data_IF_949887135218
#
_entry.id   IF_949887135218
#
_cell.length_a   1.000
_cell.length_b   1.000
_cell.length_c   1.000
_cell.angle_alpha   90.00
_cell.angle_beta   90.00
_cell.angle_gamma   90.00
#
_symmetry.space_group_name_H-M   'P 1'
#
loop_
_entity.id
_entity.type
_entity.pdbx_description
1 polymer ?
#
# COMPACT_ATOMS: atom_id res chain seq x y z
N UNK A 1 -7.42 -6.95 -14.64
CA UNK A 1 -6.23 -5.78 -14.73
C UNK A 1 -7.32 -5.06 -15.52
N UNK A 2 -7.93 -5.17 -16.67
CA UNK A 2 -8.60 -4.12 -17.63
C UNK A 2 -10.23 -4.40 -16.70
N UNK A 3 -10.47 -5.07 -16.42
CA UNK A 3 -11.79 -5.11 -15.95
C UNK A 3 -11.91 -4.20 -14.42
N UNK A 4 -11.35 -3.96 -13.80
CA UNK A 4 -11.07 -3.26 -13.02
C UNK A 4 -11.35 -1.52 -12.80
N UNK A 5 -10.67 -1.38 -13.45
CA UNK A 5 -11.18 0.30 -13.92
C UNK A 5 -11.85 0.45 -15.02
N UNK A 6 -12.14 -0.36 -15.74
CA UNK A 6 -13.50 -0.24 -16.80
C UNK A 6 -15.06 -0.27 -15.37
N UNK A 7 -14.58 -1.02 -14.72
CA UNK A 7 -16.24 -0.85 -13.95
C UNK A 7 -16.16 0.50 -13.39
N UNK A 8 -14.93 1.07 -12.85
CA UNK A 8 -14.71 2.24 -12.01
C UNK A 8 -15.41 3.43 -12.89
N UNK A 9 -14.88 3.20 -14.57
CA UNK A 9 -15.15 3.87 -15.44
C UNK A 9 -16.27 4.23 -15.92
N UNK A 10 -17.18 3.05 -15.74
CA UNK A 10 -18.40 2.86 -16.39
C UNK A 10 -19.30 3.51 -14.55
N UNK A 11 -19.38 2.68 -13.40
CA UNK A 11 -19.65 3.56 -12.56
C UNK A 11 -19.13 5.20 -12.03
N UNK A 12 -18.37 5.80 -12.61
CA UNK A 12 -18.40 7.08 -12.50
C UNK A 12 -18.96 8.26 -13.68
N UNK A 13 -19.86 7.12 -14.54
CA UNK A 13 -21.03 7.92 -16.05
C UNK A 13 -19.83 8.70 -16.56
N UNK A 14 -18.52 8.14 -16.71
CA UNK A 14 -17.46 8.51 -17.80
C UNK A 14 -17.06 9.95 -17.47
N UNK A 15 -16.71 10.44 -16.28
CA UNK A 15 -15.99 11.75 -15.41
C UNK A 15 -14.60 11.30 -15.81
N UNK A 16 -13.83 11.98 -16.38
CA UNK A 16 -12.52 11.77 -16.78
C UNK A 16 -11.59 11.57 -15.53
N UNK A 17 -12.12 11.69 -14.49
CA UNK A 17 -11.30 11.64 -12.83
C UNK A 17 -10.57 10.22 -12.67
N UNK A 18 -11.60 9.51 -13.17
CA UNK A 18 -11.17 8.09 -12.93
C UNK A 18 -9.81 7.78 -13.47
N UNK A 19 -9.91 8.35 -15.50
CA UNK A 19 -8.04 8.25 -15.77
C UNK A 19 -7.34 8.85 -15.48
N UNK A 20 -7.96 10.26 -15.08
CA UNK A 20 -6.44 10.72 -14.54
C UNK A 20 -5.93 10.92 -13.20
N UNK A 21 -6.47 9.84 -12.14
CA UNK A 21 -5.65 9.82 -11.15
C UNK A 21 -5.38 8.25 -11.12
N UNK A 22 -5.81 7.33 -12.04
CA UNK A 22 -6.25 5.82 -11.99
C UNK A 22 -4.59 5.46 -12.11
N UNK A 23 -3.50 6.22 -13.04
CA UNK A 23 -2.41 6.02 -13.03
C UNK A 23 -1.51 6.37 -11.85
N UNK A 24 -2.35 6.87 -10.97
CA UNK A 24 -1.03 7.08 -10.11
C UNK A 24 -2.00 6.30 -8.53
N UNK A 25 -3.12 5.85 -8.71
CA UNK A 25 -3.91 4.68 -7.62
C UNK A 25 -3.35 3.39 -7.87
N UNK A 26 -3.21 3.10 -9.17
CA UNK A 26 -2.94 1.64 -9.57
C UNK A 26 -1.42 1.66 -10.50
N UNK A 27 -1.12 2.37 -10.60
CA UNK A 27 0.25 2.13 -11.00
C UNK A 27 1.41 2.91 -9.89
N UNK A 28 1.34 3.88 -9.29
CA UNK A 28 2.37 4.88 -9.23
C UNK A 28 2.36 3.80 -7.37
N UNK A 29 1.41 3.57 -6.69
CA UNK A 29 1.73 2.95 -5.70
C UNK A 29 1.96 1.81 -5.65
N UNK A 30 2.26 0.69 -6.67
CA UNK A 30 2.30 -0.67 -6.98
C UNK A 30 4.08 -1.00 -7.21
N UNK A 31 4.94 0.46 -7.41
CA UNK A 31 5.91 0.19 -7.33
C UNK A 31 6.62 0.10 -6.20
N UNK A 32 6.11 0.06 -4.73
CA UNK A 32 6.55 -0.17 -3.52
C UNK A 32 6.62 -1.67 -3.65
N UNK A 33 5.49 -2.20 -4.70
CA UNK A 33 5.09 -4.22 -4.52
C UNK A 33 6.52 -4.52 -5.22
N UNK A 34 7.26 -3.97 -6.01
CA UNK A 34 8.68 -4.30 -6.35
C UNK A 34 9.31 -4.93 -6.01
N UNK A 35 9.48 -4.33 -4.80
CA UNK A 35 11.33 -4.82 -4.04
C UNK A 35 10.18 -5.77 -2.55
N UNK A 36 9.02 -6.03 -2.68
CA UNK A 36 8.28 -7.04 -2.07
C UNK A 36 8.11 -8.61 -2.58
N UNK A 37 8.04 -8.69 -4.18
CA UNK A 37 8.21 -9.86 -4.46
C UNK A 37 9.82 -10.43 -4.25
N UNK A 38 10.77 -9.71 -4.38
CA UNK A 38 12.20 -9.67 -3.66
C UNK A 38 12.33 -10.63 -2.57
N UNK A 39 11.60 -9.60 -1.43
CA UNK A 39 11.87 -10.54 -0.37
C UNK A 39 11.12 -11.58 0.21
N UNK A 40 9.73 -12.06 -0.49
CA UNK A 40 8.77 -12.78 -0.87
C UNK A 40 9.66 -14.45 -0.75
N UNK A 41 10.65 -14.00 -2.19
CA UNK A 41 11.19 -14.99 -3.00
C UNK A 41 11.94 -15.48 -1.44
N UNK A 42 12.55 -14.93 -0.80
CA UNK A 42 13.31 -15.26 0.16
C UNK A 42 12.77 -15.73 1.50
N UNK A 43 11.63 -15.54 1.51
CA UNK A 43 11.03 -16.00 2.66
C UNK A 43 10.95 -17.53 2.78
N UNK A 44 11.49 -17.66 4.62
CA UNK A 44 11.67 -19.45 4.16
C UNK A 44 9.81 -20.06 4.52
N UNK A 45 8.84 -19.99 5.06
CA UNK A 45 7.82 -20.54 4.46
C UNK A 45 7.24 -20.67 3.31
N UNK A 46 7.26 -19.79 2.58
CA UNK A 46 7.25 -19.93 1.10
C UNK A 46 7.83 -20.62 0.12
N UNK A 47 9.47 -20.72 0.36
CA UNK A 47 10.30 -20.87 -1.04
C UNK A 47 11.79 -21.21 0.05
N UNK A 48 11.55 -22.12 0.63
CA UNK A 48 12.99 -22.90 1.83
C UNK A 48 13.99 -23.25 0.73
N UNK A 49 14.22 -23.47 -0.14
CA UNK A 49 15.33 -23.66 -1.65
C UNK A 49 16.15 -22.18 -1.53
N UNK A 50 14.97 -21.46 -1.84
CA UNK A 50 15.75 -20.03 -2.33
C UNK A 50 16.58 -19.47 -0.71
N UNK A 51 15.72 -19.85 0.64
CA UNK A 51 16.30 -19.05 1.59
C UNK A 51 17.28 -19.81 1.82
N UNK A 52 17.90 -21.43 2.04
CA UNK A 52 18.91 -22.14 1.91
C UNK A 52 20.32 -21.32 0.95
N UNK A 53 19.79 -20.46 -0.29
CA UNK A 53 21.04 -20.11 -1.04
C UNK A 53 20.94 -18.92 -0.65
N UNK A 54 19.87 -17.94 0.60
CA UNK A 54 20.28 -16.61 1.27
C UNK A 54 20.80 -16.65 2.32
N UNK A 55 21.07 -18.07 2.91
CA UNK A 55 21.95 -18.26 4.20
C UNK A 55 23.64 -18.44 3.85
N UNK A 56 23.83 -19.09 2.29
CA UNK A 56 24.85 -19.39 1.44
C UNK A 56 25.68 -18.11 1.43
N UNK A 57 24.98 -17.10 0.77
CA UNK A 57 25.68 -16.00 -0.31
C UNK A 57 25.30 -14.71 0.62
N UNK A 58 26.04 -14.04 0.95
CA UNK A 58 26.42 -12.71 1.16
C UNK A 58 25.89 -11.29 0.50
N UNK A 59 26.30 -12.31 -0.93
CA UNK A 59 25.26 -10.93 -2.11
C UNK A 59 23.66 -11.39 -2.10
N UNK A 60 23.38 -12.22 -1.74
CA UNK A 60 22.03 -12.46 -1.87
C UNK A 60 20.84 -12.13 -0.32
N UNK A 61 21.67 -12.00 0.91
CA UNK A 61 21.99 -11.01 1.72
C UNK A 61 21.73 -9.74 2.06
N UNK A 62 22.50 -9.61 0.96
CA UNK A 62 22.85 -7.42 1.02
C UNK A 62 21.70 -7.43 0.07
N UNK A 63 21.10 -8.42 -1.04
CA UNK A 63 20.14 -7.82 -1.64
C UNK A 63 18.99 -7.85 -1.11
N UNK A 64 18.60 -8.94 0.00
CA UNK A 64 17.69 -9.22 0.20
C UNK A 64 17.01 -7.66 1.81
N UNK A 65 18.20 -7.06 2.13
CA UNK A 65 17.84 -6.37 3.20
C UNK A 65 17.58 -5.28 2.14
N UNK A 66 18.50 -4.79 1.75
CA UNK A 66 18.19 -3.71 0.64
C UNK A 66 16.82 -4.01 0.50
N UNK A 67 15.94 -4.49 -0.17
CA UNK A 67 14.92 -4.84 -0.68
C UNK A 67 13.54 -4.57 0.06
N UNK A 68 14.26 -4.87 1.07
CA UNK A 68 13.51 -4.86 3.06
C UNK A 68 13.57 -3.09 2.52
N UNK A 69 14.69 -2.35 2.87
CA UNK A 69 15.12 -1.31 3.23
C UNK A 69 13.82 -0.19 2.02
N UNK A 70 14.21 -0.49 0.61
CA UNK A 70 13.74 0.02 -0.35
C UNK A 70 11.51 -0.10 -0.45
N UNK A 71 11.51 -1.49 0.24
CA UNK A 71 10.25 -1.84 0.36
C UNK A 71 9.57 -0.58 1.55
N UNK A 72 10.36 -0.77 2.75
CA UNK A 72 9.82 0.12 3.66
C UNK A 72 9.87 1.75 3.17
N UNK A 73 10.59 2.12 2.98
CA UNK A 73 10.50 3.85 2.36
C UNK A 73 10.18 3.98 1.46
N UNK A 74 9.46 3.08 0.47
CA UNK A 74 8.90 3.28 -0.74
C UNK A 74 7.07 3.14 -0.16
N UNK A 75 7.04 2.41 0.50
CA UNK A 75 5.86 1.86 1.18
C UNK A 75 5.20 3.24 1.99
N UNK A 76 6.13 3.82 3.23
CA UNK A 76 6.16 4.74 3.79
C UNK A 76 6.13 6.30 2.69
N UNK A 77 6.40 6.46 1.85
CA UNK A 77 6.39 7.80 1.64
C UNK A 77 5.30 7.27 0.21
N UNK A 78 5.23 6.47 -0.59
CA UNK A 78 3.96 6.51 -1.72
C UNK A 78 2.30 6.31 -1.06
N UNK A 79 2.35 5.41 0.04
CA UNK A 79 1.12 5.08 -0.14
C UNK A 79 0.85 5.66 1.58
N UNK A 80 1.53 5.84 2.32
CA UNK A 80 1.41 6.23 3.95
C UNK A 80 1.63 8.21 3.60
N UNK A 81 2.41 8.51 2.92
CA UNK A 81 2.21 10.11 2.75
C UNK A 81 1.50 10.84 1.20
N UNK A 82 1.92 10.18 0.40
CA UNK A 82 1.75 10.44 -0.53
C UNK A 82 0.09 10.61 -1.19
N UNK A 83 -0.57 9.07 -0.70
CA UNK A 83 -1.74 8.63 -1.04
C UNK A 83 -2.56 9.43 -0.40
N UNK A 84 -2.60 9.96 0.77
CA UNK A 84 -3.27 10.53 1.58
C UNK A 84 -3.62 12.06 1.46
N UNK A 85 -1.76 12.69 1.04
CA UNK A 85 -2.10 14.18 0.29
C UNK A 85 -2.76 14.01 -0.52
N UNK A 86 -2.75 13.16 -2.31
CA UNK A 86 -3.40 13.48 -3.11
C UNK A 86 -4.45 13.47 -2.87
N UNK A 87 -5.03 12.19 -2.15
CA UNK A 87 -6.92 11.74 -2.02
C UNK A 87 -7.14 13.19 -1.10
N UNK A 88 -6.94 13.88 -0.54
CA UNK A 88 -7.14 14.81 0.58
C UNK A 88 -7.20 16.86 -0.11
N UNK A 89 -6.12 16.60 -0.56
CA UNK A 89 -5.93 17.94 -0.95
C UNK A 89 -6.26 18.28 -3.10
N UNK A 90 -6.22 17.06 -3.52
CA UNK A 90 -6.41 17.17 -5.17
C UNK A 90 -7.74 16.30 -5.17
N UNK A 91 -8.06 14.75 -5.12
CA UNK A 91 -9.31 14.12 -5.46
C UNK A 91 -10.68 14.31 -4.54
N UNK A 92 -10.70 14.11 -3.43
CA UNK A 92 -11.84 14.93 -2.30
C UNK A 92 -12.02 16.45 -2.75
N UNK A 93 -11.45 17.79 -3.00
CA UNK A 93 -11.91 18.71 -3.31
C UNK A 93 -12.32 18.61 -4.74
N UNK A 94 -11.85 18.15 -5.60
CA UNK A 94 -11.74 17.82 -7.05
C UNK A 94 -13.55 17.21 -7.40
N UNK A 95 -13.65 16.15 -6.99
CA UNK A 95 -15.01 15.22 -6.81
C UNK A 95 -15.81 16.23 -6.12
N UNK A 96 -16.21 16.78 -4.85
CA UNK A 96 -16.72 17.94 -4.58
C UNK A 96 -17.54 18.87 -5.25
N UNK A 97 -16.37 19.35 -5.79
CA UNK A 97 -17.05 20.23 -6.84
C UNK A 97 -17.56 20.07 -7.96
N UNK A 98 -17.35 19.02 -8.72
CA UNK A 98 -17.80 17.94 -9.48
C UNK A 98 -19.34 17.64 -9.24
N UNK A 99 -19.65 17.71 -8.37
CA UNK A 99 -21.01 17.27 -7.11
C UNK A 99 -21.85 18.03 -7.77
N UNK A 100 -21.44 19.65 -8.05
CA UNK A 100 -22.28 20.82 -8.47
C UNK A 100 -23.04 20.59 -9.14
N UNK A 101 -22.16 20.02 -11.13
CA UNK A 101 -22.07 20.37 -11.99
C UNK A 101 -22.07 18.59 -13.43
N UNK A 102 -22.61 17.84 -12.44
CA UNK A 102 -22.76 16.18 -12.24
C UNK A 102 -23.34 15.77 -14.41
N UNK A 103 -22.72 15.20 -15.28
CA UNK A 103 -23.27 14.89 -16.13
C UNK A 103 -24.45 13.96 -16.06
N UNK A 104 -25.38 13.85 -17.23
CA UNK A 104 -26.00 13.02 -17.26
C UNK A 104 -25.79 11.59 -16.77
N UNK A 105 -26.45 11.12 -15.91
CA UNK A 105 -26.40 9.70 -15.34
C UNK A 105 -25.36 9.28 -14.63
N UNK A 106 -25.06 10.59 -13.67
CA UNK A 106 -24.21 10.38 -13.17
C UNK A 106 -25.11 10.87 -11.46
N UNK A 107 -24.78 9.97 -10.51
CA UNK A 107 -25.27 10.25 -8.85
C UNK A 107 -24.76 11.27 -8.21
N UNK A 108 -25.07 12.33 -7.18
CA UNK A 108 -23.73 12.52 -6.21
C UNK A 108 -23.22 11.14 -5.49
N UNK A 109 -24.71 9.97 -5.07
CA UNK A 109 -24.38 8.81 -4.38
C UNK A 109 -23.22 8.02 -4.66
N UNK A 110 -22.47 8.73 -6.19
CA UNK A 110 -21.44 7.67 -6.78
C UNK A 110 -20.26 8.49 -6.61
N UNK A 111 -20.29 9.82 -6.46
CA UNK A 111 -19.05 10.10 -6.06
C UNK A 111 -18.47 10.15 -4.79
N UNK A 112 -19.58 10.40 -3.47
CA UNK A 112 -19.36 10.28 -2.39
C UNK A 112 -19.14 8.56 -2.33
N UNK A 113 -19.47 7.85 -2.61
CA UNK A 113 -18.80 6.82 -2.68
C UNK A 113 -17.56 6.42 -2.75
N UNK A 114 -16.98 6.83 -3.77
CA UNK A 114 -15.64 7.31 -4.29
C UNK A 114 -14.79 7.84 -3.75
N UNK A 115 -15.00 8.79 -2.83
CA UNK A 115 -14.42 9.29 -1.39
C UNK A 115 -14.63 8.31 -0.49
N UNK A 116 -15.43 7.88 -0.09
CA UNK A 116 -15.31 6.77 1.12
C UNK A 116 -14.55 5.94 1.04
N UNK A 117 -14.27 5.56 -0.17
CA UNK A 117 -13.84 3.54 -0.44
C UNK A 117 -11.97 4.52 -0.43
N UNK A 118 -12.05 5.52 -1.18
CA UNK A 118 -10.84 6.22 -1.13
C UNK A 118 -10.14 6.60 0.27
N UNK A 119 -11.11 7.05 1.43
CA UNK A 119 -10.71 7.35 2.45
C UNK A 119 -10.29 5.88 3.40
N UNK A 120 -11.35 4.88 3.09
CA UNK A 120 -11.04 3.45 3.66
C UNK A 120 -10.03 2.80 3.35
N UNK A 121 -9.44 2.79 2.38
CA UNK A 121 -8.37 2.93 1.62
C UNK A 121 -7.15 2.94 2.00
N UNK A 122 -7.70 4.49 2.30
CA UNK A 122 -6.41 4.94 2.51
C UNK A 122 -5.78 4.53 4.76
N UNK A 123 -6.86 5.01 5.16
CA UNK A 123 -7.02 4.12 6.84
C UNK A 123 -6.18 2.67 6.51
N UNK A 124 -6.66 1.83 5.50
CA UNK A 124 -6.18 0.46 5.31
C UNK A 124 -4.10 0.60 4.99
N UNK A 125 -4.05 1.45 4.46
CA UNK A 125 -2.88 1.79 3.82
C UNK A 125 -1.79 2.49 5.46
N UNK A 126 -2.61 2.87 5.75
CA UNK A 126 -1.80 3.40 7.46
C UNK A 126 -1.78 1.98 8.59
N UNK A 127 -2.89 1.65 8.59
CA UNK A 127 -2.72 0.02 9.21
C UNK A 127 -1.97 -0.47 8.97
N UNK A 128 -1.34 -0.99 7.52
CA UNK A 128 -0.34 -1.60 6.96
C UNK A 128 1.15 -0.72 7.15
N UNK A 129 1.23 0.46 6.95
CA UNK A 129 2.42 1.18 7.30
C UNK A 129 2.78 1.05 8.81
N UNK A 130 1.83 0.79 9.74
CA UNK A 130 1.90 0.63 11.21
C UNK A 130 2.53 -0.51 11.26
N UNK A 131 2.14 -1.20 10.98
CA UNK A 131 2.81 -2.66 11.15
C UNK A 131 4.20 -2.90 10.77
N UNK A 132 4.39 -1.99 9.15
CA UNK A 132 5.50 -2.03 9.03
C UNK A 132 6.69 -1.13 9.56
N UNK A 133 6.45 -0.15 10.21
CA UNK A 133 7.33 0.18 11.10
C UNK A 133 7.42 -0.32 12.31
N UNK A 134 6.54 -1.11 13.35
CA UNK A 134 6.76 -2.00 14.12
C UNK A 134 7.55 -2.91 13.79
N UNK A 135 7.29 -3.50 12.86
CA UNK A 135 8.48 -4.62 11.97
C UNK A 135 9.86 -4.21 11.77
N UNK A 136 10.01 -3.19 11.26
CA UNK A 136 11.32 -2.62 11.30
C UNK A 136 11.57 -2.07 12.95
N UNK A 137 11.11 -1.74 13.65
CA UNK A 137 11.55 -1.53 15.11
C UNK A 137 11.36 -2.85 15.95
N UNK A 138 11.24 -3.92 15.35
CA UNK A 138 11.47 -5.54 16.01
C UNK A 138 12.91 -5.42 15.57
N UNK A 139 13.34 -5.50 14.19
CA UNK A 139 14.47 -5.85 13.81
C UNK A 139 15.17 -4.91 14.00
N UNK A 140 15.11 -3.70 14.47
CA UNK A 140 16.57 -2.63 15.14
C UNK A 140 16.72 -2.77 16.49
N UNK A 141 15.97 -3.98 17.10
CA UNK A 141 15.81 -3.95 18.71
C UNK A 141 15.41 -3.16 19.73
N UNK A 142 14.43 -1.73 18.87
CA UNK A 142 13.81 -0.95 20.03
C UNK A 142 12.62 -1.64 20.83
N UNK A 143 11.88 -2.60 19.87
CA UNK A 143 10.46 -2.76 20.09
C UNK A 143 10.72 -4.21 20.59
N UNK A 144 10.72 -5.40 21.90
CA UNK A 144 10.71 -6.74 22.00
C UNK A 144 9.66 -7.57 21.44
N UNK A 145 9.83 -8.48 21.15
CA UNK A 145 9.05 -9.04 20.41
C UNK A 145 7.93 -9.82 21.83
N UNK A 146 6.19 -9.61 21.45
CA UNK A 146 5.60 -10.20 22.76
C UNK A 146 6.45 -11.32 23.25
N UNK A 147 6.41 -12.16 22.37
CA UNK A 147 7.18 -13.77 22.57
C UNK A 147 7.90 -13.85 24.19
N UNK A 148 9.08 -13.12 24.49
CA UNK A 148 9.91 -12.67 25.35
C UNK A 148 8.92 -12.78 26.57
N UNK A 149 7.76 -11.70 26.95
CA UNK A 149 6.81 -11.30 27.74
C UNK A 149 6.32 -12.70 28.83
N UNK A 150 5.68 -13.77 28.05
CA UNK A 150 5.12 -15.18 27.99
C UNK A 150 6.15 -15.98 29.17
N UNK A 151 7.48 -16.13 28.44
CA UNK A 151 8.61 -17.02 28.97
C UNK A 151 8.75 -16.72 30.40
N UNK A 152 8.74 -15.03 30.42
CA UNK A 152 8.91 -14.66 31.99
C UNK A 152 7.85 -14.85 32.96
N UNK A 153 6.20 -14.86 32.35
CA UNK A 153 5.51 -15.27 33.92
C UNK A 153 5.07 -16.54 33.59
N UNK A 154 6.35 -17.68 33.07
CA UNK A 154 5.85 -18.92 33.12
C UNK A 154 7.16 -19.64 34.22
N UNK A 155 8.00 -18.21 34.58
CA UNK A 155 8.91 -18.82 35.47
C UNK A 155 8.28 -18.61 36.79
#
# INVERSE_FOLDING_TARGET
>A
WMISGGVLGIWSGGVPLVPCYAPFFFGVIEFSSIPLIVIDLFDEKKHPAYHAVLQRSSVCQAINAMSMGLFAVSFLVLRVYAFPRVLFYDVVPTLMKATESLPNGVTPNMMYSVIGLGVLFNLLQWYWGYLLIVEILKVVGIIKSPEENDDKKSK
#
